data_IF_132180988159
#
_entry.id   IF_132180988159
#
_cell.length_a   1.000
_cell.length_b   1.000
_cell.length_c   1.000
_cell.angle_alpha   90.00
_cell.angle_beta   90.00
_cell.angle_gamma   90.00
#
_symmetry.space_group_name_H-M   'P 1'
#
loop_
_entity.id
_entity.type
_entity.pdbx_description
1 polymer ?
#
# COMPACT_ATOMS: atom_id res chain seq x y z
N UNK A 1 42.12 -52.33 27.14
CA UNK A 1 40.62 -53.21 27.06
C UNK A 1 39.78 -52.12 28.11
N UNK A 2 39.62 -51.36 27.54
CA UNK A 2 38.15 -50.73 28.56
C UNK A 2 38.09 -49.81 27.98
N UNK A 3 37.90 -49.08 26.60
CA UNK A 3 36.95 -47.88 26.48
C UNK A 3 35.88 -47.86 26.42
N UNK A 4 35.00 -46.45 26.73
CA UNK A 4 33.26 -46.18 26.66
C UNK A 4 32.85 -46.66 27.36
N UNK A 5 32.35 -46.01 28.52
CA UNK A 5 31.04 -45.16 28.98
C UNK A 5 31.56 -44.04 29.49
N UNK A 6 31.49 -42.93 28.94
CA UNK A 6 30.93 -42.23 29.59
C UNK A 6 30.95 -40.54 29.20
N UNK A 7 30.20 -40.80 27.76
CA UNK A 7 29.98 -39.30 27.16
C UNK A 7 28.58 -39.26 27.00
N UNK A 8 27.74 -40.60 26.45
CA UNK A 8 26.10 -40.67 26.47
C UNK A 8 25.41 -40.35 27.15
N UNK A 9 25.31 -39.86 28.38
CA UNK A 9 24.43 -39.03 29.47
C UNK A 9 24.26 -37.65 29.65
N UNK A 10 25.39 -36.38 28.87
CA UNK A 10 25.37 -35.44 28.95
C UNK A 10 24.53 -35.02 27.89
N UNK A 11 24.71 -35.45 26.29
CA UNK A 11 24.03 -35.25 25.15
C UNK A 11 22.94 -35.35 25.48
N UNK A 12 22.22 -36.60 25.92
CA UNK A 12 21.35 -36.50 26.30
C UNK A 12 20.07 -35.86 27.23
N UNK A 13 20.75 -35.01 28.04
CA UNK A 13 20.19 -34.00 29.16
C UNK A 13 19.78 -32.30 28.60
N UNK A 14 21.51 -32.18 26.96
CA UNK A 14 21.25 -31.03 26.57
C UNK A 14 19.82 -31.27 26.03
N UNK A 15 19.41 -32.11 24.90
CA UNK A 15 18.61 -32.41 23.91
C UNK A 15 16.96 -31.97 24.91
N UNK A 16 17.16 -32.68 25.93
CA UNK A 16 15.70 -33.05 26.54
C UNK A 16 14.97 -31.48 27.66
N UNK A 17 16.36 -30.79 27.82
CA UNK A 17 16.09 -29.64 28.51
C UNK A 17 15.96 -28.79 27.23
N UNK A 18 16.71 -28.54 26.24
CA UNK A 18 16.15 -27.58 24.89
C UNK A 18 14.40 -27.77 24.44
N UNK A 19 14.30 -29.04 24.16
CA UNK A 19 12.63 -29.71 24.31
C UNK A 19 11.84 -28.91 25.05
N UNK A 20 12.41 -29.17 26.48
CA UNK A 20 11.60 -28.97 27.54
C UNK A 20 10.95 -26.92 27.37
N UNK A 21 12.25 -26.48 27.25
CA UNK A 21 12.14 -25.15 26.57
C UNK A 21 11.79 -24.40 25.91
N UNK A 22 11.39 -25.31 24.70
CA UNK A 22 10.52 -25.00 23.55
C UNK A 22 8.62 -25.43 24.06
N UNK A 23 9.06 -26.12 24.57
CA UNK A 23 7.38 -26.68 25.18
C UNK A 23 7.23 -25.15 25.84
N UNK A 24 7.47 -24.85 26.74
CA UNK A 24 7.51 -23.88 27.87
C UNK A 24 7.08 -22.22 27.36
N UNK A 25 8.25 -22.22 26.20
CA UNK A 25 8.16 -20.91 25.25
C UNK A 25 6.68 -21.53 24.50
N UNK A 26 6.27 -22.56 23.85
CA UNK A 26 5.12 -22.52 23.04
C UNK A 26 4.15 -22.59 23.74
N UNK A 27 4.29 -22.73 25.39
CA UNK A 27 3.31 -22.68 26.27
C UNK A 27 2.56 -21.89 26.55
N UNK A 28 3.92 -20.43 27.16
CA UNK A 28 3.54 -19.19 27.60
C UNK A 28 3.05 -18.61 26.58
N UNK A 29 3.51 -18.60 25.26
CA UNK A 29 2.79 -18.21 23.67
C UNK A 29 1.50 -18.57 23.81
N UNK A 30 1.09 -19.84 24.36
CA UNK A 30 -0.59 -20.39 23.97
C UNK A 30 -1.34 -19.86 24.68
N UNK A 31 -0.65 -19.33 26.32
CA UNK A 31 -1.49 -18.60 27.29
C UNK A 31 -1.94 -17.25 27.44
N UNK A 32 -0.68 -16.14 26.52
CA UNK A 32 -1.37 -15.05 26.28
C UNK A 32 -1.93 -14.30 25.93
N UNK A 33 -2.93 -15.17 24.45
CA UNK A 33 -3.94 -15.15 24.00
C UNK A 33 -5.48 -15.61 24.67
N UNK A 34 -5.78 -15.15 25.74
CA UNK A 34 -6.80 -15.16 26.51
C UNK A 34 -7.92 -14.43 25.55
N UNK A 35 -8.82 -15.56 24.88
CA UNK A 35 -10.22 -14.83 24.32
C UNK A 35 -11.18 -14.39 25.14
N UNK A 36 -11.42 -13.00 25.40
CA UNK A 36 -12.28 -12.44 26.20
C UNK A 36 -13.73 -12.91 24.92
N UNK A 37 -14.98 -13.67 25.96
CA UNK A 37 -16.12 -13.89 25.42
C UNK A 37 -16.70 -12.96 26.39
N UNK A 38 -17.73 -12.53 25.22
CA UNK A 38 -18.74 -11.13 25.97
C UNK A 38 -19.85 -12.11 25.49
N UNK A 39 -20.30 -12.57 26.35
CA UNK A 39 -22.03 -12.78 26.27
C UNK A 39 -22.89 -11.58 26.13
N UNK A 40 -23.58 -11.54 24.41
CA UNK A 40 -24.56 -10.47 24.51
C UNK A 40 -25.83 -10.99 24.39
N UNK A 41 -26.98 -9.94 24.47
CA UNK A 41 -28.25 -10.83 24.25
C UNK A 41 -29.08 -10.58 23.17
N UNK A 42 -28.22 -9.63 22.29
CA UNK A 42 -28.92 -9.56 20.60
C UNK A 42 -27.49 -9.06 20.40
N UNK A 43 -27.83 -9.06 18.81
CA UNK A 43 -26.31 -8.49 17.94
C UNK A 43 -26.00 -7.13 17.83
N UNK A 44 -26.67 -6.14 18.27
CA UNK A 44 -26.88 -4.72 18.39
C UNK A 44 -25.48 -4.53 19.81
N UNK A 45 -25.90 -5.07 20.27
CA UNK A 45 -25.43 -5.08 21.68
C UNK A 45 -23.56 -5.30 21.53
N UNK A 46 -23.35 -6.32 20.18
CA UNK A 46 -21.61 -6.32 20.04
C UNK A 46 -21.23 -4.86 19.63
N UNK A 47 -20.50 -4.00 20.27
CA UNK A 47 -19.98 -3.03 19.56
C UNK A 47 -19.68 -2.82 18.32
N UNK A 48 -19.85 -1.68 17.44
CA UNK A 48 -19.26 -1.84 16.32
C UNK A 48 -17.69 -2.14 16.35
N UNK A 49 -17.15 -3.05 15.48
CA UNK A 49 -15.70 -3.42 15.30
C UNK A 49 -14.84 -2.23 15.55
N UNK A 50 -13.90 -2.18 16.84
CA UNK A 50 -12.92 -1.40 17.09
C UNK A 50 -11.80 -2.29 16.52
N UNK A 51 -11.84 -2.36 15.15
CA UNK A 51 -10.34 -3.34 14.80
C UNK A 51 -9.28 -2.84 14.87
N UNK A 52 -8.28 -2.84 16.28
CA UNK A 52 -7.10 -1.97 16.50
C UNK A 52 -6.01 -2.82 15.33
N UNK A 53 -6.20 -4.11 14.27
CA UNK A 53 -5.92 -5.00 13.88
C UNK A 53 -5.32 -3.97 12.11
N UNK A 54 -4.09 -3.99 11.94
CA UNK A 54 -3.52 -3.51 10.47
C UNK A 54 -2.81 -4.76 9.96
N UNK A 55 -3.57 -5.42 8.93
CA UNK A 55 -2.67 -6.02 7.74
C UNK A 55 -1.91 -5.51 7.15
N UNK A 56 -0.74 -5.67 6.61
CA UNK A 56 0.45 -5.72 6.07
C UNK A 56 0.72 -6.57 4.55
N UNK A 57 1.02 -6.55 3.80
CA UNK A 57 1.65 -7.15 2.90
C UNK A 57 2.82 -8.28 3.31
N UNK A 58 3.00 -9.05 3.60
CA UNK A 58 4.45 -9.73 4.19
C UNK A 58 5.58 -9.80 2.81
N UNK A 59 4.89 -9.74 1.45
CA UNK A 59 5.53 -10.53 0.71
C UNK A 59 6.05 -9.36 -0.31
N UNK A 60 7.00 -8.72 -0.53
CA UNK A 60 7.59 -7.57 -1.30
C UNK A 60 8.76 -8.56 -2.16
N UNK A 61 8.50 -9.04 -3.24
CA UNK A 61 9.32 -9.15 -4.08
C UNK A 61 10.80 -8.33 -4.05
N UNK A 62 11.48 -9.46 -4.43
CA UNK A 62 13.01 -8.82 -4.10
C UNK A 62 14.13 -9.49 -5.44
N UNK A 63 14.78 -8.50 -6.04
CA UNK A 63 15.77 -8.91 -7.25
C UNK A 63 17.46 -8.66 -6.85
N UNK A 64 18.21 -9.33 -8.10
CA UNK A 64 19.41 -9.11 -7.98
C UNK A 64 19.86 -7.67 -8.24
N UNK A 65 21.46 -7.36 -8.30
CA UNK A 65 21.71 -6.70 -8.77
C UNK A 65 21.39 -6.40 -10.50
N UNK A 66 21.62 -7.58 -11.28
CA UNK A 66 21.17 -7.46 -12.45
C UNK A 66 19.46 -7.20 -12.81
N UNK A 67 18.74 -6.64 -12.33
CA UNK A 67 17.44 -6.95 -11.94
C UNK A 67 16.54 -8.49 -12.32
N UNK A 68 17.12 -8.93 -11.58
CA UNK A 68 16.66 -10.43 -12.19
C UNK A 68 15.89 -10.43 -10.90
N UNK A 69 14.56 -10.77 -10.98
CA UNK A 69 13.33 -11.46 -10.04
C UNK A 69 13.69 -13.09 -9.55
N UNK A 70 13.70 -12.31 -8.24
CA UNK A 70 14.29 -13.72 -7.17
C UNK A 70 12.97 -14.64 -7.39
N UNK A 71 13.49 -15.69 -7.47
CA UNK A 71 12.17 -16.95 -7.24
C UNK A 71 11.29 -17.02 -6.45
N UNK A 72 10.65 -16.93 -6.37
CA UNK A 72 9.39 -17.27 -4.98
C UNK A 72 8.67 -18.49 -5.42
N UNK A 73 9.56 -19.60 -4.79
CA UNK A 73 8.62 -20.80 -5.03
C UNK A 73 7.71 -20.78 -3.27
N UNK A 74 6.19 -20.19 -3.83
CA UNK A 74 5.29 -20.62 -2.93
C UNK A 74 5.37 -21.89 -1.97
N UNK A 75 6.49 -22.13 -1.46
CA UNK A 75 6.96 -22.89 -0.36
C UNK A 75 7.11 -22.25 0.68
N UNK A 76 7.01 -20.95 0.95
CA UNK A 76 7.48 -20.03 2.11
C UNK A 76 6.38 -20.43 3.42
N UNK A 77 6.56 -20.57 4.44
CA UNK A 77 5.32 -20.40 5.00
C UNK A 77 5.16 -18.99 6.30
N UNK A 78 5.62 -18.28 5.32
CA UNK A 78 5.51 -16.99 5.79
C UNK A 78 3.73 -16.51 5.16
N UNK A 79 2.77 -16.30 5.91
CA UNK A 79 1.57 -16.21 5.63
C UNK A 79 1.42 -14.65 4.76
N UNK A 80 0.79 -14.87 3.63
CA UNK A 80 0.51 -12.92 2.93
C UNK A 80 0.57 -11.91 3.52
N UNK A 81 -0.11 -12.21 4.37
CA UNK A 81 -0.07 -10.78 5.59
C UNK A 81 -0.04 -11.10 6.85
N UNK A 82 1.05 -9.60 6.92
CA UNK A 82 1.27 -9.63 8.33
C UNK A 82 0.40 -8.89 9.33
N UNK A 83 0.67 -8.85 10.59
CA UNK A 83 -0.13 -7.85 11.39
C UNK A 83 0.34 -7.30 12.27
N UNK A 84 -0.08 -5.99 13.02
CA UNK A 84 0.20 -5.72 13.86
C UNK A 84 -1.29 -4.48 14.51
N UNK A 85 -0.82 -4.02 15.63
CA UNK A 85 -2.11 -2.95 16.32
C UNK A 85 -1.97 -1.60 16.16
N UNK A 86 -3.09 -0.79 15.90
CA UNK A 86 -2.99 0.44 15.92
C UNK A 86 -2.60 1.22 17.46
N UNK A 87 -3.03 0.53 18.67
CA UNK A 87 -2.26 0.74 19.76
C UNK A 87 -0.92 0.68 20.36
N UNK A 88 0.09 0.26 19.42
CA UNK A 88 1.61 0.03 19.20
C UNK A 88 1.87 1.30 19.09
N UNK A 89 1.57 1.86 17.90
CA UNK A 89 2.12 3.05 17.53
C UNK A 89 1.36 4.43 17.80
N UNK A 90 2.49 5.21 18.56
CA UNK A 90 2.80 6.33 19.16
C UNK A 90 2.23 7.38 17.78
N UNK A 91 1.63 8.19 18.68
CA UNK A 91 0.83 9.25 17.69
C UNK A 91 2.05 10.03 17.10
N UNK A 92 1.29 10.67 15.65
CA UNK A 92 2.74 11.47 14.85
C UNK A 92 2.44 12.45 15.38
N UNK A 93 1.06 12.98 15.39
CA UNK A 93 0.49 14.68 15.48
C UNK A 93 -0.07 14.21 17.58
N UNK A 94 0.45 15.53 17.46
CA UNK A 94 0.05 16.00 19.70
C UNK A 94 -1.36 16.60 19.15
N UNK A 95 -2.64 15.34 18.96
CA UNK A 95 -4.20 15.42 18.33
C UNK A 95 -4.88 14.15 19.09
N UNK A 96 -5.90 14.38 20.51
CA UNK A 96 -6.80 13.63 20.95
C UNK A 96 -8.15 12.95 20.31
N UNK A 97 -8.30 11.83 20.08
CA UNK A 97 -9.13 11.09 18.86
C UNK A 97 -10.35 11.75 19.41
N UNK A 98 -10.95 12.47 20.59
CA UNK A 98 -12.22 13.12 20.58
C UNK A 98 -12.39 14.55 19.91
N UNK A 99 -10.83 15.34 19.56
CA UNK A 99 -11.45 16.27 18.99
C UNK A 99 -12.06 15.93 17.30
N UNK A 100 -13.14 17.20 17.74
CA UNK A 100 -14.15 17.27 16.75
C UNK A 100 -14.13 17.50 15.30
N UNK A 101 -12.63 18.17 15.45
CA UNK A 101 -11.79 19.04 14.28
C UNK A 101 -10.44 18.73 13.90
N UNK A 102 -10.03 18.78 12.92
CA UNK A 102 -8.43 18.57 12.44
C UNK A 102 -8.26 18.55 10.95
N UNK A 103 -7.43 19.19 10.50
CA UNK A 103 -6.80 19.43 9.36
C UNK A 103 -5.40 19.28 9.25
N UNK A 104 -4.78 18.09 8.52
CA UNK A 104 -3.36 17.88 8.32
C UNK A 104 -2.51 19.36 7.68
N UNK A 105 -2.94 19.27 6.47
CA UNK A 105 -2.80 20.38 5.84
C UNK A 105 -3.94 21.13 5.63
N UNK A 106 -2.96 22.85 5.76
CA UNK A 106 -4.06 23.73 5.52
C UNK A 106 -4.44 24.13 3.83
N UNK A 107 -5.49 25.00 3.73
CA UNK A 107 -6.53 24.98 2.34
C UNK A 107 -5.54 25.54 1.69
N UNK A 108 -4.43 27.10 1.70
CA UNK A 108 -4.06 27.76 1.51
C UNK A 108 -2.49 26.96 1.41
N UNK A 109 -2.56 26.07 1.45
CA UNK A 109 -0.87 24.85 0.98
C UNK A 109 -1.37 23.29 0.20
N UNK A 110 -2.53 23.13 0.01
CA UNK A 110 -2.99 22.70 -1.02
C UNK A 110 -2.72 22.71 -2.37
N UNK A 111 -2.04 22.20 -3.07
CA UNK A 111 -1.02 22.71 -4.15
C UNK A 111 -0.11 23.18 -4.24
N UNK A 112 0.61 23.47 -3.04
CA UNK A 112 1.28 24.90 -3.22
C UNK A 112 3.31 23.67 -2.39
N UNK A 113 2.65 23.10 -1.88
CA UNK A 113 3.73 22.16 -0.80
C UNK A 113 4.36 21.13 -2.17
N UNK A 114 5.92 21.04 -2.27
CA UNK A 114 6.19 19.70 -3.73
C UNK A 114 6.38 18.89 -3.42
N UNK A 115 5.58 18.19 -2.43
CA UNK A 115 4.41 17.07 -2.46
C UNK A 115 3.60 16.95 -2.74
N UNK A 116 2.58 18.22 -2.89
CA UNK A 116 1.53 18.27 -3.06
C UNK A 116 1.39 19.07 -4.91
N UNK A 117 2.33 19.28 -5.64
CA UNK A 117 2.80 20.20 -6.53
C UNK A 117 1.65 19.88 -7.42
N UNK A 118 1.13 20.98 -7.94
CA UNK A 118 0.40 21.22 -9.35
C UNK A 118 0.98 20.46 -10.68
N UNK A 119 0.58 19.90 -11.50
CA UNK A 119 1.53 19.65 -12.65
C UNK A 119 1.17 19.80 -13.94
N UNK A 120 1.41 20.70 -14.70
CA UNK A 120 1.25 21.16 -15.65
C UNK A 120 1.05 20.38 -16.75
N UNK A 121 -0.75 20.53 -17.34
CA UNK A 121 -0.92 19.28 -18.85
C UNK A 121 -0.14 19.17 -19.58
N UNK A 122 0.86 20.20 -19.74
CA UNK A 122 1.74 20.35 -20.59
C UNK A 122 2.79 19.30 -20.23
N UNK A 123 3.56 18.92 -19.04
CA UNK A 123 4.44 18.36 -18.35
C UNK A 123 3.96 16.95 -18.24
N UNK A 124 2.29 17.21 -18.14
CA UNK A 124 1.73 15.35 -18.52
C UNK A 124 1.83 14.85 -20.15
N UNK A 125 1.33 15.69 -20.78
CA UNK A 125 1.47 15.03 -21.87
C UNK A 125 2.66 14.74 -22.79
N UNK A 126 3.68 15.45 -22.17
CA UNK A 126 4.68 15.50 -22.27
C UNK A 126 5.64 14.43 -22.53
N UNK A 127 5.09 13.32 -21.36
CA UNK A 127 5.73 12.12 -20.75
C UNK A 127 4.79 11.11 -20.89
N UNK A 128 3.20 10.94 -20.83
CA UNK A 128 2.41 10.28 -20.89
C UNK A 128 1.89 10.00 -22.34
N UNK A 129 2.34 11.03 -23.78
CA UNK A 129 2.21 10.71 -24.93
C UNK A 129 3.57 9.87 -25.43
N UNK A 130 4.17 10.19 -24.63
CA UNK A 130 6.15 9.03 -25.04
C UNK A 130 5.61 7.84 -24.37
N UNK A 131 5.24 7.85 -23.30
CA UNK A 131 5.16 6.57 -22.28
C UNK A 131 3.85 6.40 -21.92
N UNK A 132 2.66 5.47 -23.03
CA UNK A 132 1.82 5.24 -22.81
C UNK A 132 2.02 4.01 -21.46
N UNK A 133 3.27 3.32 -21.37
CA UNK A 133 2.50 2.40 -19.91
C UNK A 133 2.53 3.26 -18.84
N UNK A 134 3.38 4.40 -18.78
CA UNK A 134 3.25 5.07 -17.86
C UNK A 134 1.37 5.41 -17.13
N UNK A 135 1.48 5.05 -16.48
CA UNK A 135 0.19 4.61 -15.25
C UNK A 135 -0.96 5.45 -15.31
N UNK A 136 -1.92 5.41 -15.60
CA UNK A 136 -3.12 6.37 -15.41
C UNK A 136 -3.48 7.07 -14.06
N UNK A 137 -2.84 6.68 -12.99
CA UNK A 137 -3.33 7.24 -11.86
C UNK A 137 -1.44 7.34 -10.65
N UNK A 138 -0.97 8.34 -10.65
CA UNK A 138 -0.74 8.73 -9.46
C UNK A 138 -0.50 8.25 -8.20
N UNK A 139 -1.67 7.10 -7.91
CA UNK A 139 -2.09 7.54 -6.61
C UNK A 139 -1.32 7.46 -5.34
N UNK A 140 -0.36 6.24 -5.32
CA UNK A 140 1.06 5.42 -4.21
C UNK A 140 1.64 6.49 -4.14
N UNK A 141 2.32 7.60 -5.08
CA UNK A 141 3.30 7.86 -4.98
C UNK A 141 2.97 9.54 -4.77
N UNK A 142 2.21 9.90 -4.97
CA UNK A 142 1.36 11.49 -4.83
C UNK A 142 0.76 11.59 -3.76
N UNK A 143 0.34 9.91 -2.88
CA UNK A 143 -0.06 10.24 -1.64
C UNK A 143 1.30 9.79 -0.78
N UNK A 144 2.15 9.32 -0.92
CA UNK A 144 3.17 9.23 -0.34
C UNK A 144 3.72 10.62 -0.06
N UNK A 145 4.01 11.80 -1.64
CA UNK A 145 3.97 13.42 -1.38
C UNK A 145 3.31 13.99 -0.19
N UNK A 146 1.91 14.02 -0.19
CA UNK A 146 1.54 14.40 0.77
C UNK A 146 0.93 13.93 2.24
N UNK A 147 1.64 12.39 2.30
CA UNK A 147 1.73 12.03 3.65
C UNK A 147 3.67 12.58 4.24
N UNK A 148 4.38 12.37 3.14
CA UNK A 148 5.58 12.95 3.88
C UNK A 148 5.59 14.54 5.05
N UNK A 149 4.79 15.45 4.19
CA UNK A 149 4.73 16.86 4.98
C UNK A 149 4.13 16.20 6.23
N UNK A 150 3.62 15.45 6.32
CA UNK A 150 2.05 14.60 7.59
C UNK A 150 3.46 13.99 8.34
N UNK A 151 4.30 13.51 8.07
CA UNK A 151 4.94 12.44 8.68
C UNK A 151 6.21 13.06 9.45
N UNK A 152 7.23 14.12 8.41
CA UNK A 152 8.72 14.84 9.08
C UNK A 152 8.22 15.83 7.84
N UNK A 153 7.43 17.01 9.06
CA UNK A 153 7.03 18.53 8.34
C UNK A 153 8.19 18.87 7.88
N UNK A 154 9.51 18.66 7.99
CA UNK A 154 10.74 19.25 7.37
C UNK A 154 11.22 18.94 5.92
N UNK A 155 10.24 17.60 5.53
CA UNK A 155 10.42 16.70 3.98
C UNK A 155 9.47 17.32 3.21
N UNK A 156 9.72 18.27 2.83
CA UNK A 156 8.78 18.36 1.37
C UNK A 156 9.86 18.02 0.14
N UNK A 157 8.83 17.02 -0.54
CA UNK A 157 9.61 16.54 -1.61
C UNK A 157 8.70 15.75 -2.56
N UNK A 158 8.28 16.21 -3.88
CA UNK A 158 8.07 15.33 -4.77
C UNK A 158 8.12 14.27 -5.70
N UNK A 159 7.53 12.93 -5.16
CA UNK A 159 8.35 11.93 -5.28
C UNK A 159 8.82 11.41 -6.90
N UNK A 160 9.88 10.51 -6.90
CA UNK A 160 10.09 10.50 -8.13
C UNK A 160 9.88 8.89 -8.58
N UNK A 161 8.83 8.96 -9.45
CA UNK A 161 8.12 7.66 -10.61
C UNK A 161 8.97 7.56 -11.28
N UNK A 162 9.91 7.81 -11.74
CA UNK A 162 11.06 6.76 -12.72
C UNK A 162 11.91 6.34 -12.05
N UNK A 163 12.60 6.87 -10.34
CA UNK A 163 13.68 5.93 -9.67
C UNK A 163 12.64 4.94 -9.22
N UNK A 164 11.31 5.10 -8.68
CA UNK A 164 10.64 3.84 -8.37
C UNK A 164 10.21 2.65 -9.29
N UNK A 165 10.75 3.11 -10.11
CA UNK A 165 10.23 1.99 -11.57
C UNK A 165 11.54 1.64 -12.35
N UNK A 166 12.41 2.71 -12.46
CA UNK A 166 13.71 2.06 -12.84
C UNK A 166 14.39 1.23 -12.05
N UNK A 167 14.19 1.51 -10.70
CA UNK A 167 14.71 0.23 -9.18
C UNK A 167 13.67 -0.86 -9.04
N UNK A 168 12.59 -1.13 -9.98
CA UNK A 168 12.11 -2.56 -10.12
C UNK A 168 13.06 -3.35 -10.79
N UNK A 169 12.05 -4.77 -10.61
CA UNK A 169 12.73 -5.71 -11.46
C UNK A 169 12.74 -5.66 -13.27
N UNK A 170 14.01 -5.76 -13.94
CA UNK A 170 14.00 -5.93 -15.25
C UNK A 170 13.95 -7.21 -15.91
N UNK A 171 14.23 -8.50 -15.02
CA UNK A 171 13.85 -9.69 -15.70
C UNK A 171 13.40 -10.98 -14.73
N UNK A 172 12.46 -11.90 -15.51
CA UNK A 172 12.22 -12.59 -14.52
C UNK A 172 12.08 -14.27 -15.20
N UNK A 173 12.03 -15.42 -14.24
CA UNK A 173 12.27 -16.57 -14.60
C UNK A 173 10.80 -16.94 -15.46
N UNK A 174 10.30 -17.56 -16.93
CA UNK A 174 9.12 -17.81 -17.17
C UNK A 174 9.61 -19.32 -17.87
N UNK A 175 8.20 -20.55 -17.94
CA UNK A 175 8.15 -21.22 -18.50
C UNK A 175 7.93 -20.99 -19.98
N UNK A 176 7.52 -20.07 -20.67
CA UNK A 176 7.41 -19.68 -21.83
C UNK A 176 8.33 -19.43 -22.75
N UNK A 177 8.46 -19.74 -24.00
CA UNK A 177 9.27 -19.15 -25.14
C UNK A 177 9.14 -18.08 -25.63
N UNK A 178 9.76 -17.01 -24.94
CA UNK A 178 9.79 -15.79 -25.49
C UNK A 178 9.75 -15.28 -26.78
N UNK A 179 9.64 -16.31 -27.52
CA UNK A 179 9.27 -15.94 -28.94
C UNK A 179 8.07 -16.27 -29.22
N UNK A 180 6.98 -16.92 -28.33
CA UNK A 180 6.00 -17.77 -28.97
C UNK A 180 4.80 -16.75 -28.28
N UNK A 181 4.73 -16.16 -26.98
CA UNK A 181 3.85 -15.98 -26.32
C UNK A 181 3.65 -14.03 -25.59
N UNK A 182 2.50 -13.94 -25.86
CA UNK A 182 1.89 -12.50 -24.82
C UNK A 182 2.78 -12.40 -23.42
N UNK A 183 2.93 -11.42 -23.48
CA UNK A 183 3.71 -10.57 -21.72
C UNK A 183 2.28 -11.27 -21.13
N UNK A 184 2.28 -12.35 -20.17
CA UNK A 184 1.69 -12.60 -18.88
C UNK A 184 2.83 -13.47 -18.14
N UNK A 185 2.93 -13.37 -17.13
CA UNK A 185 3.65 -13.86 -15.70
C UNK A 185 2.61 -15.47 -15.08
N UNK A 186 2.75 -16.41 -15.97
CA UNK A 186 2.07 -17.68 -15.63
C UNK A 186 2.28 -18.64 -14.45
N UNK A 187 3.79 -18.00 -13.85
CA UNK A 187 4.42 -18.85 -12.69
C UNK A 187 4.48 -20.31 -13.07
N UNK A 188 4.41 -20.88 -13.98
CA UNK A 188 4.24 -22.29 -14.81
C UNK A 188 5.61 -22.50 -14.63
N UNK A 189 5.91 -24.03 -15.41
CA UNK A 189 7.64 -23.94 -15.07
C UNK A 189 7.63 -25.40 -15.76
N UNK A 190 8.61 -25.48 -16.58
CA UNK A 190 8.87 -27.27 -17.26
C UNK A 190 9.41 -28.19 -16.47
N UNK A 191 8.88 -28.97 -16.28
CA UNK A 191 9.13 -30.43 -15.55
C UNK A 191 9.28 -31.04 -16.37
N UNK A 192 10.91 -31.35 -16.50
CA UNK A 192 11.51 -32.51 -17.05
C UNK A 192 11.95 -33.54 -16.50
N UNK A 193 12.16 -35.14 -16.28
CA UNK A 193 12.18 -35.67 -15.21
C UNK A 193 12.41 -35.52 -13.78
N UNK A 194 11.43 -34.53 -13.78
CA UNK A 194 11.31 -34.37 -11.78
C UNK A 194 12.23 -32.73 -11.90
N UNK A 195 12.96 -32.46 -12.82
CA UNK A 195 13.81 -31.02 -12.40
C UNK A 195 12.92 -29.99 -13.46
N UNK A 196 12.95 -28.80 -12.51
CA UNK A 196 12.51 -27.46 -13.17
C UNK A 196 13.63 -26.51 -14.18
N UNK A 197 12.88 -26.12 -15.39
CA UNK A 197 13.71 -25.68 -16.40
C UNK A 197 12.52 -24.02 -16.56
N UNK A 198 13.39 -22.81 -16.40
CA UNK A 198 12.68 -21.52 -16.55
C UNK A 198 13.66 -21.24 -17.29
N UNK A 199 12.97 -20.47 -18.90
CA UNK A 199 13.86 -19.06 -19.47
C UNK A 199 14.09 -17.91 -18.45
N UNK A 200 14.96 -17.31 -18.70
CA UNK A 200 15.41 -15.30 -18.16
C UNK A 200 14.95 -14.81 -19.60
N UNK A 201 13.75 -13.97 -19.07
CA UNK A 201 12.80 -12.99 -20.15
C UNK A 201 13.00 -11.86 -19.14
N UNK A 202 13.29 -10.84 -20.37
CA UNK A 202 13.12 -9.05 -20.44
C UNK A 202 11.48 -9.08 -19.92
N UNK A 203 11.28 -8.67 -19.05
CA UNK A 203 9.61 -8.17 -17.93
C UNK A 203 9.00 -6.77 -19.16
N UNK A 204 10.30 -6.41 -20.24
CA UNK A 204 9.80 -5.52 -20.95
C UNK A 204 8.84 -3.87 -20.37
N UNK A 205 9.59 -3.73 -19.02
CA UNK A 205 8.85 -2.72 -17.98
C UNK A 205 9.29 -1.26 -18.73
N UNK A 206 8.90 -1.39 -19.60
CA UNK A 206 8.79 0.34 -20.47
C UNK A 206 8.04 1.09 -20.97
N UNK A 207 8.48 2.10 -21.95
CA UNK A 207 7.04 3.06 -22.16
C UNK A 207 5.93 2.73 -23.36
N UNK A 208 6.24 1.70 -23.80
CA UNK A 208 5.02 1.04 -24.56
C UNK A 208 4.56 -0.30 -24.26
N UNK A 209 5.02 -1.20 -23.31
CA UNK A 209 4.06 -2.31 -22.32
C UNK A 209 5.20 -2.04 -21.20
N UNK A 210 4.17 -3.07 -20.34
CA UNK A 210 4.83 -3.65 -18.84
C UNK A 210 3.96 -2.77 -17.89
N UNK A 211 3.70 -2.98 -17.06
CA UNK A 211 2.78 -2.45 -15.55
C UNK A 211 3.33 -1.88 -14.73
N UNK A 212 3.56 -0.70 -14.96
CA UNK A 212 5.03 -0.16 -14.30
C UNK A 212 4.57 -0.19 -12.59
N UNK A 213 2.87 -0.34 -12.43
CA UNK A 213 2.41 -0.61 -11.12
C UNK A 213 2.46 -1.92 -10.11
N UNK A 214 2.97 -2.65 -11.57
CA UNK A 214 2.75 -4.25 -10.76
C UNK A 214 3.61 -4.18 -9.50
N UNK A 215 5.27 -3.13 -9.78
CA UNK A 215 6.40 -3.30 -8.78
C UNK A 215 6.83 -2.51 -8.26
N UNK A 216 5.70 -1.17 -8.32
CA UNK A 216 5.97 0.31 -7.60
C UNK A 216 6.36 0.16 -6.01
N UNK A 217 4.98 -0.63 -5.46
CA UNK A 217 5.41 -0.52 -4.01
C UNK A 217 6.22 -1.40 -3.54
N UNK A 218 6.75 -2.64 -4.08
CA UNK A 218 8.03 -3.48 -4.18
C UNK A 218 9.20 -2.80 -4.06
N UNK A 219 9.73 -1.45 -5.10
CA UNK A 219 10.69 -1.00 -4.93
C UNK A 219 10.36 0.23 -3.79
N UNK A 220 9.41 0.51 -3.58
CA UNK A 220 9.33 1.45 -2.53
C UNK A 220 9.53 0.54 -1.30
N UNK A 221 9.20 -0.43 -1.03
CA UNK A 221 9.31 -1.41 0.15
C UNK A 221 10.98 -1.82 0.17
N UNK A 222 11.57 -2.22 -0.73
CA UNK A 222 13.07 -2.21 -1.17
C UNK A 222 14.06 -0.87 -0.86
N UNK A 223 14.14 0.02 -1.72
CA UNK A 223 14.65 0.94 -1.68
C UNK A 223 13.93 2.41 -1.74
N UNK A 224 12.98 2.32 -0.81
CA UNK A 224 12.49 4.01 -0.88
C UNK A 224 11.98 4.55 -1.58
N UNK A 225 12.00 6.08 -1.65
CA UNK A 225 11.51 6.97 -2.51
C UNK A 225 12.48 8.09 -2.60
N UNK A 226 12.85 8.89 -3.54
CA UNK A 226 13.10 9.76 -3.61
C UNK A 226 12.44 10.92 -4.70
N UNK A 227 13.01 12.40 -4.33
CA UNK A 227 12.80 13.11 -4.69
C UNK A 227 13.29 13.39 -6.08
N UNK A 228 11.88 13.67 -7.12
CA UNK A 228 12.04 14.56 -8.34
C UNK A 228 13.57 15.45 -8.75
N UNK A 229 13.54 16.40 -7.97
CA UNK A 229 14.82 16.66 -7.99
C UNK A 229 16.12 15.95 -7.99
N UNK A 230 16.39 15.44 -7.03
CA UNK A 230 17.20 14.14 -7.06
C UNK A 230 17.26 13.60 -8.38
N UNK A 231 16.25 13.05 -8.61
CA UNK A 231 16.00 11.89 -9.95
C UNK A 231 14.80 12.20 -10.87
N UNK A 232 15.32 13.28 -12.00
CA UNK A 232 13.43 13.88 -12.71
C UNK A 232 12.83 12.45 -13.22
N UNK A 233 11.21 12.94 -13.16
CA UNK A 233 10.60 12.35 -14.35
C UNK A 233 10.89 12.45 -15.49
N UNK A 234 11.64 11.88 -15.99
CA UNK A 234 11.81 12.63 -17.69
C UNK A 234 11.69 11.30 -18.36
N UNK A 235 11.83 10.33 -17.66
CA UNK A 235 11.49 8.58 -18.73
C UNK A 235 12.51 8.75 -20.35
N UNK A 236 13.26 9.32 -20.56
CA UNK A 236 13.70 9.40 -21.56
C UNK A 236 15.11 8.63 -21.96
N UNK A 237 15.11 7.85 -20.85
CA UNK A 237 16.36 6.11 -20.87
C UNK A 237 15.58 5.09 -20.58
N UNK A 238 13.66 5.46 -21.02
CA UNK A 238 12.93 4.58 -21.02
C UNK A 238 13.10 3.74 -22.37
N UNK A 239 12.97 2.04 -22.67
CA UNK A 239 12.83 2.01 -24.26
C UNK A 239 11.01 2.52 -24.68
N UNK A 240 11.15 3.26 -25.64
CA UNK A 240 10.03 3.17 -26.31
C UNK A 240 9.80 4.68 -26.05
N UNK A 241 10.35 5.42 -25.01
CA UNK A 241 9.81 7.21 -25.09
C UNK A 241 10.20 8.14 -26.25
N UNK A 242 11.34 8.03 -26.92
CA UNK A 242 11.65 8.44 -28.36
C UNK A 242 10.91 7.54 -29.30
N UNK A 243 9.74 6.96 -29.40
CA UNK A 243 9.11 5.87 -30.20
C UNK A 243 7.70 5.98 -30.65
N UNK A 244 7.50 6.29 -31.89
CA UNK A 244 6.36 6.46 -32.97
C UNK A 244 5.60 5.05 -32.27
N UNK A 245 4.79 5.03 -31.82
CA UNK A 245 3.28 4.11 -31.39
C UNK A 245 2.63 3.67 -32.58
N UNK A 246 3.37 3.64 -33.77
CA UNK A 246 2.48 3.14 -35.04
C UNK A 246 1.73 2.04 -35.21
N UNK A 247 0.42 1.80 -35.78
CA UNK A 247 -0.52 1.00 -35.91
C UNK A 247 0.52 0.63 -37.40
N UNK A 248 0.92 -0.67 -38.09
CA UNK A 248 1.41 -0.72 -39.15
C UNK A 248 0.62 -1.13 -40.46
N UNK A 249 0.46 0.00 -40.92
CA UNK A 249 -0.93 0.09 -41.74
C UNK A 249 -1.55 -1.16 -42.49
N UNK A 250 -0.24 -2.02 -42.48
CA UNK A 250 -0.59 -3.25 -43.29
C UNK A 250 -0.88 -4.56 -42.38
N UNK A 251 -0.95 -4.34 -40.96
CA UNK A 251 -0.89 -5.36 -40.73
C UNK A 251 -1.66 -5.43 -38.92
N UNK A 252 -2.46 -4.23 -38.60
CA UNK A 252 -2.97 -4.03 -37.52
C UNK A 252 -2.19 -4.46 -35.74
N UNK A 253 -0.80 -4.91 -36.73
CA UNK A 253 0.47 -5.31 -35.22
C UNK A 253 0.87 -3.86 -34.96
N UNK A 254 0.53 -3.05 -33.68
CA UNK A 254 1.68 -2.33 -33.01
C UNK A 254 2.89 -2.74 -32.89
N UNK A 255 3.91 -2.06 -33.28
CA UNK A 255 5.29 -2.04 -32.99
C UNK A 255 6.04 -1.54 -31.96
N UNK A 256 5.99 -2.22 -30.46
CA UNK A 256 6.50 -2.04 -29.56
C UNK A 256 8.06 -1.93 -28.75
N UNK A 257 8.45 -1.30 -28.51
CA UNK A 257 9.86 -1.42 -27.85
C UNK A 257 9.97 -2.64 -27.08
N UNK A 258 11.07 -3.58 -27.22
CA UNK A 258 11.84 -4.42 -26.47
C UNK A 258 12.48 -3.79 -25.04
N UNK A 259 12.62 -4.59 -24.00
CA UNK A 259 13.88 -4.27 -22.64
C UNK A 259 12.87 -3.61 -21.95
N UNK A 260 13.29 -3.53 -20.65
CA UNK A 260 12.99 -2.68 -19.72
C UNK A 260 13.86 -1.91 -18.74
N UNK A 261 13.05 -0.91 -18.58
CA UNK A 261 14.29 0.66 -17.98
C UNK A 261 15.42 -0.23 -17.41
N UNK A 262 16.79 1.05 -17.26
CA UNK A 262 18.17 0.68 -17.01
C UNK A 262 18.14 0.34 -15.72
N UNK A 263 18.80 -0.23 -15.23
CA UNK A 263 19.77 0.02 -13.98
C UNK A 263 20.44 0.79 -13.22
N UNK A 264 19.65 1.74 -12.64
CA UNK A 264 20.07 2.94 -11.67
C UNK A 264 21.32 3.25 -10.56
N UNK A 265 21.98 3.72 -10.42
CA UNK A 265 22.63 3.46 -9.02
C UNK A 265 21.76 4.03 -8.30
N UNK A 266 21.96 4.21 -6.73
CA UNK A 266 22.01 5.12 -6.04
C UNK A 266 22.86 6.46 -5.65
N UNK A 267 22.54 7.14 -6.77
CA UNK A 267 22.76 8.70 -6.91
C UNK A 267 21.92 9.48 -7.92
N UNK A 268 22.25 10.89 -7.72
CA UNK A 268 20.81 11.63 -8.00
C UNK A 268 21.59 12.17 -9.32
N UNK A 269 20.81 12.48 -10.60
CA UNK A 269 20.94 12.30 -11.81
C UNK A 269 20.52 14.33 -12.12
N UNK A 270 19.66 14.95 -11.29
CA UNK A 270 19.44 16.20 -11.34
C UNK A 270 19.58 17.36 -10.68
N UNK A 271 19.19 18.13 -9.58
CA UNK A 271 19.61 19.09 -8.93
C UNK A 271 19.73 18.61 -7.54
N UNK A 272 19.11 17.91 -6.83
CA UNK A 272 18.58 17.30 -5.95
C UNK A 272 19.69 16.75 -4.98
N UNK A 273 19.76 16.18 -3.50
CA UNK A 273 20.37 15.27 -3.35
C UNK A 273 19.86 13.59 -2.90
N UNK A 274 20.75 13.06 -2.86
CA UNK A 274 20.34 11.64 -2.92
C UNK A 274 19.99 10.99 -1.54
N UNK A 275 18.29 11.40 -1.50
CA UNK A 275 18.06 11.05 -0.09
C UNK A 275 16.74 9.97 0.05
N UNK A 276 17.03 8.73 0.42
CA UNK A 276 15.94 7.53 0.25
C UNK A 276 14.79 7.64 1.74
N UNK A 277 13.92 8.48 1.28
CA UNK A 277 12.97 8.49 2.37
C UNK A 277 11.79 6.73 2.56
N UNK A 278 11.26 6.77 3.51
CA UNK A 278 10.46 5.65 3.23
C UNK A 278 11.02 4.69 2.86
N UNK A 279 11.92 3.77 2.86
CA UNK A 279 12.60 2.59 2.87
C UNK A 279 11.91 1.55 4.13
N UNK A 280 11.17 0.70 3.66
CA UNK A 280 10.49 -0.36 3.85
C UNK A 280 9.11 -0.18 4.91
N UNK A 281 8.39 0.83 4.02
CA UNK A 281 7.33 0.92 4.35
C UNK A 281 6.63 0.87 2.99
N UNK A 282 5.03 0.52 3.59
CA UNK A 282 4.37 -0.27 2.77
C UNK A 282 3.03 0.65 3.16
N UNK A 283 1.82 0.22 2.14
CA UNK A 283 0.62 0.22 2.35
C UNK A 283 0.11 -0.55 3.36
N UNK A 284 -0.78 -0.56 4.50
CA UNK A 284 -1.45 -1.15 5.47
C UNK A 284 -2.88 -1.11 5.21
N UNK A 285 -3.90 -2.17 5.47
CA UNK A 285 -5.05 -1.86 5.60
C UNK A 285 -6.21 -2.20 6.76
N UNK A 286 -6.66 -1.71 7.76
CA UNK A 286 -7.77 -2.27 8.15
C UNK A 286 -8.86 -1.85 7.72
N UNK A 287 -9.66 -2.61 8.27
CA UNK A 287 -11.03 -3.52 7.63
C UNK A 287 -11.79 -3.45 8.80
N UNK A 288 -13.23 -3.04 8.78
CA UNK A 288 -14.48 -2.92 9.68
C UNK A 288 -14.35 -2.03 10.93
N UNK A 289 -13.75 -0.92 10.65
CA UNK A 289 -13.45 0.24 12.14
C UNK A 289 -14.52 0.88 11.71
N UNK A 290 -14.74 2.00 13.08
CA UNK A 290 -15.46 2.91 13.28
C UNK A 290 -15.05 3.96 13.41
N UNK A 291 -15.67 5.50 13.39
CA UNK A 291 -14.72 6.91 12.84
C UNK A 291 -13.99 7.04 14.04
N UNK A 292 -14.04 6.22 15.20
CA UNK A 292 -12.54 6.42 16.43
C UNK A 292 -11.87 5.54 15.74
N UNK A 293 -11.99 4.54 14.94
CA UNK A 293 -10.92 3.71 14.76
C UNK A 293 -9.95 4.46 13.46
N UNK A 294 -10.63 5.63 12.90
CA UNK A 294 -10.61 5.95 11.68
C UNK A 294 -9.57 7.44 11.95
N UNK A 295 -10.15 8.24 13.39
CA UNK A 295 -9.04 8.99 13.81
C UNK A 295 -7.92 8.34 14.48
N UNK A 296 -8.23 7.45 15.10
CA UNK A 296 -6.92 6.67 15.66
C UNK A 296 -5.72 6.37 14.52
N UNK A 297 -6.06 5.60 13.65
CA UNK A 297 -5.25 5.37 12.54
C UNK A 297 -4.71 6.93 11.50
N UNK A 298 -5.31 7.75 11.70
CA UNK A 298 -4.74 8.91 11.20
C UNK A 298 -3.87 9.51 11.93
N UNK A 299 -4.14 9.79 13.30
CA UNK A 299 -3.56 10.45 13.93
C UNK A 299 -2.11 9.51 14.35
N UNK A 300 -1.84 8.49 14.26
CA UNK A 300 -1.18 7.70 14.29
C UNK A 300 0.40 7.30 12.91
N UNK A 301 -0.61 7.07 11.59
CA UNK A 301 -0.02 6.91 10.26
C UNK A 301 -0.11 8.25 9.02
N UNK A 302 -0.80 9.40 9.60
CA UNK A 302 -1.08 10.53 8.90
C UNK A 302 -2.33 10.22 8.01
N UNK A 303 -2.26 11.01 6.84
CA UNK A 303 -3.18 11.13 5.72
C UNK A 303 -3.66 9.67 5.02
N UNK A 304 -4.65 9.08 4.81
CA UNK A 304 -5.19 7.74 4.83
C UNK A 304 -6.27 8.37 3.82
N UNK A 305 -6.26 6.52 2.89
CA UNK A 305 -7.29 6.32 2.16
C UNK A 305 -8.62 5.75 2.85
N UNK A 306 -9.92 5.75 2.40
CA UNK A 306 -11.34 5.29 2.69
C UNK A 306 -11.64 5.05 2.64
N UNK A 307 -12.50 3.75 2.52
CA UNK A 307 -14.21 3.61 1.52
C UNK A 307 -14.90 2.96 3.31
N UNK A 308 -16.36 3.55 3.26
CA UNK A 308 -17.36 3.60 4.24
C UNK A 308 -18.69 3.24 3.91
N UNK A 309 -19.33 2.90 4.49
CA UNK A 309 -20.72 2.65 4.67
C UNK A 309 -21.46 3.25 5.61
N UNK A 310 -22.67 3.95 5.36
CA UNK A 310 -23.51 4.13 6.60
C UNK A 310 -24.56 2.74 6.51
N UNK A 311 -24.66 2.47 8.07
CA UNK A 311 -25.17 1.20 8.45
C UNK A 311 -26.53 1.59 9.21
N UNK A 312 -27.74 0.69 8.34
CA UNK A 312 -29.42 1.11 9.49
C UNK A 312 -29.00 -0.45 10.51
N UNK A 313 -29.57 -0.35 11.76
CA UNK A 313 -30.17 -1.47 12.24
C UNK A 313 -31.16 -2.12 11.69
N UNK A 314 -30.49 -3.49 11.27
CA UNK A 314 -31.16 -4.71 10.62
C UNK A 314 -31.10 -6.24 11.77
N UNK A 315 -32.13 -6.28 12.36
CA UNK A 315 -31.97 -7.80 13.36
C UNK A 315 -31.65 -8.95 13.05
N UNK A 316 -32.95 -8.42 11.65
CA UNK A 316 -32.94 -10.19 10.90
C UNK A 316 -32.39 -9.96 9.84
N UNK A 317 -31.03 -9.22 9.58
CA UNK A 317 -29.75 -9.29 8.97
C UNK A 317 -28.82 -10.22 9.24
N UNK A 318 -28.69 -11.57 8.59
CA UNK A 318 -27.52 -11.98 9.27
C UNK A 318 -26.48 -12.34 8.84
N UNK A 319 -26.24 -11.73 7.61
CA UNK A 319 -25.08 -12.46 6.65
C UNK A 319 -24.28 -11.27 7.09
N UNK A 320 -22.89 -11.74 6.29
CA UNK A 320 -21.56 -10.76 6.53
C UNK A 320 -21.59 -9.95 5.32
N UNK A 321 -20.60 -8.88 5.38
CA UNK A 321 -20.07 -8.80 6.57
C UNK A 321 -20.80 -7.97 7.70
N UNK A 322 -22.38 -7.72 7.70
CA UNK A 322 -22.30 -6.90 8.86
C UNK A 322 -23.48 -7.40 9.17
N UNK A 323 -23.71 -8.47 10.08
CA UNK A 323 -24.81 -9.21 10.83
C UNK A 323 -25.51 -8.24 11.77
N UNK A 324 -26.69 -7.44 11.83
CA UNK A 324 -27.06 -6.50 12.24
C UNK A 324 -27.88 -5.62 11.66
N UNK A 325 -27.08 -5.33 10.53
CA UNK A 325 -27.05 -3.72 9.32
C UNK A 325 -27.27 -4.21 8.35
N UNK A 326 -28.40 -3.22 7.72
CA UNK A 326 -28.10 -3.14 6.25
C UNK A 326 -27.44 -2.01 6.02
N UNK A 327 -26.70 -2.00 4.91
CA UNK A 327 -25.87 -1.04 4.12
C UNK A 327 -26.98 0.14 3.50
N UNK A 328 -27.14 1.41 4.44
CA UNK A 328 -28.08 2.25 3.18
C UNK A 328 -26.96 3.38 2.36
N UNK A 329 -26.21 4.00 2.70
CA UNK A 329 -25.32 4.50 1.92
C UNK A 329 -23.69 4.32 1.75
N UNK A 330 -22.85 4.38 0.99
CA UNK A 330 -21.72 4.06 0.39
C UNK A 330 -20.72 5.33 0.20
N UNK A 331 -19.83 5.31 0.70
CA UNK A 331 -18.96 7.01 -0.08
C UNK A 331 -17.37 6.43 0.18
N UNK A 332 -16.91 6.65 -0.61
CA UNK A 332 -15.72 6.53 -1.38
C UNK A 332 -14.92 8.11 -1.00
N UNK A 333 -14.11 8.18 0.21
CA UNK A 333 -14.04 9.49 0.40
C UNK A 333 -12.46 9.90 -0.11
N UNK A 334 -11.97 8.89 -1.26
CA UNK A 334 -10.79 9.08 -1.71
C UNK A 334 -9.18 9.42 -0.50
N UNK A 335 -8.74 10.09 -0.77
CA UNK A 335 -7.97 10.65 -0.01
C UNK A 335 -7.89 11.85 1.44
N UNK A 336 -7.74 11.35 2.16
CA UNK A 336 -8.13 11.92 3.63
C UNK A 336 -7.21 12.83 4.10
N UNK A 337 -7.47 14.18 4.73
CA UNK A 337 -6.60 15.03 5.05
C UNK A 337 -7.26 16.16 6.23
N UNK A 338 -8.10 15.00 7.12
CA UNK A 338 -8.96 15.60 8.36
C UNK A 338 -10.28 15.32 8.18
N UNK A 339 -10.91 16.01 9.76
CA UNK A 339 -12.25 15.76 9.57
C UNK A 339 -12.82 17.11 9.92
N UNK A 340 -14.16 17.20 10.10
CA UNK A 340 -15.03 18.44 11.15
C UNK A 340 -16.37 17.49 11.88
N UNK A 341 -16.67 18.31 12.37
CA UNK A 341 -18.16 17.86 13.07
C UNK A 341 -19.28 17.15 12.28
N UNK A 342 -18.92 17.48 10.76
CA UNK A 342 -19.84 16.98 9.79
C UNK A 342 -19.15 16.15 8.71
N UNK A 343 -18.57 16.48 8.38
CA UNK A 343 -17.36 16.13 7.22
C UNK A 343 -16.51 15.10 7.27
N UNK A 344 -15.92 14.44 6.70
CA UNK A 344 -14.24 13.83 6.45
C UNK A 344 -13.59 14.86 5.49
N UNK A 345 -12.38 15.66 5.51
CA UNK A 345 -11.89 16.68 4.98
C UNK A 345 -11.18 16.03 3.61
N UNK A 346 -11.04 15.95 2.52
CA UNK A 346 -10.45 14.80 1.26
C UNK A 346 -9.46 15.77 0.39
N UNK A 347 -8.97 15.45 -0.70
CA UNK A 347 -8.13 15.96 -1.46
C UNK A 347 -8.25 14.54 -2.44
N UNK A 348 -8.21 15.48 -3.62
CA UNK A 348 -8.10 14.48 -5.27
C UNK A 348 -7.63 15.25 -6.01
N UNK A 349 -6.88 14.56 -7.08
CA UNK A 349 -6.10 14.83 -8.19
C UNK A 349 -7.59 15.12 -9.18
N UNK A 350 -7.75 16.39 -9.87
CA UNK A 350 -8.83 16.84 -10.83
C UNK A 350 -8.46 17.85 -11.93
N UNK A 351 -8.36 17.44 -13.11
CA UNK A 351 -8.21 18.48 -14.21
C UNK A 351 -8.65 19.69 -14.20
N UNK A 352 -7.93 20.67 -14.64
CA UNK A 352 -8.24 22.36 -14.62
C UNK A 352 -8.37 22.68 -16.02
N UNK A 353 -9.14 23.67 -16.64
CA UNK A 353 -9.45 23.71 -18.01
C UNK A 353 -9.29 25.15 -18.26
N UNK A 354 -9.02 25.61 -19.35
CA UNK A 354 -9.44 27.02 -19.68
C UNK A 354 -10.73 27.48 -19.75
N UNK A 355 -10.69 28.41 -19.44
CA UNK A 355 -12.21 29.37 -19.57
C UNK A 355 -12.86 30.04 -21.27
N UNK A 356 -14.14 29.58 -21.54
CA UNK A 356 -14.02 29.62 -23.03
C UNK A 356 -14.30 31.52 -22.70
N UNK A 357 -13.72 32.30 -23.70
CA UNK A 357 -13.46 33.53 -24.08
C UNK A 357 -15.47 34.30 -23.86
N UNK A 358 -15.45 35.16 -23.04
CA UNK A 358 -16.39 36.16 -22.51
C UNK A 358 -17.43 35.25 -22.09
N UNK A 359 -17.00 34.40 -21.33
CA UNK A 359 -18.21 32.97 -20.02
C UNK A 359 -17.25 32.71 -19.11
N UNK A 360 -18.15 32.05 -18.25
CA UNK A 360 -17.88 31.63 -16.80
C UNK A 360 -17.62 29.92 -17.33
N UNK A 361 -18.17 29.65 -18.39
CA UNK A 361 -17.96 27.91 -18.65
C UNK A 361 -16.44 27.62 -19.00
N UNK A 362 -16.00 26.72 -18.45
CA UNK A 362 -14.73 25.66 -18.65
C UNK A 362 -14.86 25.18 -20.76
N UNK A 363 -13.58 25.55 -21.21
CA UNK A 363 -13.25 24.85 -22.58
C UNK A 363 -12.94 23.13 -21.93
N UNK A 364 -13.82 21.96 -22.25
CA UNK A 364 -13.23 20.98 -21.40
C UNK A 364 -12.21 20.41 -22.41
N UNK A 365 -11.91 20.48 -23.98
CA UNK A 365 -11.08 20.54 -24.82
C UNK A 365 -9.96 20.75 -24.49
N UNK A 366 -9.62 21.90 -23.54
CA UNK A 366 -8.19 22.54 -23.25
C UNK A 366 -7.96 22.50 -21.51
N UNK A 367 -7.22 21.25 -21.24
CA UNK A 367 -6.95 21.21 -20.31
C UNK A 367 -5.55 21.85 -19.49
N UNK A 368 -5.64 22.66 -18.77
CA UNK A 368 -4.64 23.41 -18.44
C UNK A 368 -3.63 22.73 -16.98
N UNK A 369 -4.06 21.77 -16.46
CA UNK A 369 -2.84 21.49 -15.07
C UNK A 369 -4.07 20.22 -14.41
N UNK A 370 -3.22 19.05 -13.60
CA UNK A 370 -3.70 18.66 -12.51
C UNK A 370 -3.75 18.93 -11.44
N UNK A 371 -4.40 19.31 -10.47
CA UNK A 371 -4.33 20.25 -9.27
C UNK A 371 -4.88 19.21 -8.71
N UNK A 372 -4.19 19.26 -7.11
CA UNK A 372 -5.26 19.05 -5.97
C UNK A 372 -6.28 19.44 -5.61
N UNK A 373 -7.82 19.62 -5.55
CA UNK A 373 -8.95 19.62 -4.96
C UNK A 373 -9.36 19.32 -3.67
N UNK A 374 -9.59 20.32 -2.75
CA UNK A 374 -10.18 19.53 -1.73
C UNK A 374 -11.72 19.82 -1.42
N UNK A 375 -12.39 18.25 -1.24
CA UNK A 375 -13.44 17.54 -1.04
C UNK A 375 -13.60 17.68 0.33
N UNK A 376 -15.05 17.17 0.53
CA UNK A 376 -15.95 16.62 1.71
C UNK A 376 -16.58 15.67 1.80
N UNK A 377 -16.63 14.34 2.40
CA UNK A 377 -17.52 13.28 2.65
C UNK A 377 -18.26 13.46 4.05
N UNK A 378 -19.08 13.43 3.62
CA UNK A 378 -19.84 13.33 4.48
C UNK A 378 -19.94 12.49 6.03
N UNK A 379 -20.14 13.12 6.86
CA UNK A 379 -20.69 11.85 8.27
C UNK A 379 -21.86 11.40 8.77
N UNK A 380 -22.94 11.91 7.53
CA UNK A 380 -24.31 11.39 7.89
C UNK A 380 -25.10 11.13 6.34
N UNK A 381 -25.88 10.49 6.40
CA UNK A 381 -26.12 9.90 5.53
C UNK A 381 -28.00 10.65 5.49
N UNK A 382 -28.87 10.98 4.63
CA UNK A 382 -30.30 11.47 4.80
C UNK A 382 -30.74 10.62 3.61
N UNK A 383 -31.78 10.16 4.18
CA UNK A 383 -32.00 9.06 3.17
C UNK A 383 -34.11 9.19 3.32
N UNK A 384 -35.24 8.72 2.10
CA UNK A 384 -36.28 8.95 2.26
C UNK A 384 -36.93 7.41 2.94
N UNK A 385 -37.46 7.50 4.39
CA UNK A 385 -38.68 5.82 4.51
C UNK A 385 -39.68 5.64 4.64
N UNK A 386 -40.45 4.72 4.63
CA UNK A 386 -41.94 5.08 5.38
C UNK A 386 -41.79 4.44 6.07
N UNK A 387 -42.10 5.18 7.62
CA UNK A 387 -41.91 5.14 9.08
C UNK A 387 -43.82 5.76 9.36
N UNK A 388 -44.31 4.52 9.91
CA UNK A 388 -45.44 4.28 9.89
C UNK A 388 -46.47 4.59 9.07
N UNK A 389 -46.44 4.30 7.54
CA UNK A 389 -46.94 4.59 6.61
C UNK A 389 -46.64 5.78 5.59
N UNK A 390 -46.17 6.58 6.35
CA UNK A 390 -45.61 8.20 5.05
C UNK A 390 -44.12 7.91 5.22
N UNK A 391 -43.58 8.49 4.29
CA UNK A 391 -42.38 9.14 3.82
C UNK A 391 -41.62 10.22 4.52
N UNK A 392 -41.01 9.81 5.10
CA UNK A 392 -40.07 10.49 6.08
C UNK A 392 -38.54 10.50 5.99
N UNK A 393 -37.84 11.86 5.96
CA UNK A 393 -36.51 11.66 6.09
C UNK A 393 -35.97 11.01 6.98
N UNK A 394 -34.99 10.28 7.45
CA UNK A 394 -34.30 9.28 8.06
C UNK A 394 -32.96 10.12 7.91
N UNK A 395 -31.85 10.43 8.97
CA UNK A 395 -30.81 10.18 8.92
C UNK A 395 -30.02 9.39 9.53
N UNK A 396 -28.53 8.77 9.26
CA UNK A 396 -27.87 7.74 9.70
C UNK A 396 -26.66 8.49 9.78
N UNK A 397 -26.10 7.83 10.90
CA UNK A 397 -24.39 8.62 11.21
C UNK A 397 -23.71 7.27 11.63
N UNK A 398 -24.41 6.22 11.58
CA UNK A 398 -23.25 4.87 11.89
C UNK A 398 -22.32 4.74 10.67
N UNK A 399 -21.28 5.01 10.85
CA UNK A 399 -20.38 4.87 9.92
C UNK A 399 -19.65 3.07 9.98
N UNK A 400 -19.05 2.55 8.77
CA UNK A 400 -18.55 1.40 9.05
C UNK A 400 -17.42 1.66 7.72
N UNK A 401 -16.30 1.39 8.15
CA UNK A 401 -14.92 1.81 7.36
C UNK A 401 -14.31 0.00 6.78
N UNK A 402 -14.97 0.09 5.32
CA UNK A 402 -15.06 -0.78 4.91
C UNK A 402 -13.15 -1.13 4.43
N UNK A 403 -12.55 -0.22 4.28
CA UNK A 403 -11.35 0.26 4.43
C UNK A 403 -10.63 0.80 4.88
N UNK A 404 -9.65 1.25 5.60
CA UNK A 404 -8.99 2.48 6.20
C UNK A 404 -7.31 1.62 5.37
N UNK A 405 -6.48 2.25 4.62
CA UNK A 405 -5.21 2.45 3.94
C UNK A 405 -4.32 3.30 4.58
N UNK A 406 -3.23 3.02 5.41
CA UNK A 406 -2.48 3.57 6.41
C UNK A 406 -0.74 3.64 5.31
N UNK A 407 -0.29 4.48 5.38
CA UNK A 407 1.06 4.10 5.13
C UNK A 407 2.25 4.16 5.84
N UNK A 408 3.29 3.07 6.12
CA UNK A 408 3.89 3.04 7.55
C UNK A 408 4.82 1.77 7.26
N UNK A 409 5.67 1.10 8.25
CA UNK A 409 6.31 0.05 8.14
C UNK A 409 5.51 -0.81 8.92
N UNK A 410 4.86 -1.73 8.51
CA UNK A 410 4.68 -2.84 9.51
C UNK A 410 5.65 -3.86 10.54
N UNK A 411 6.77 -3.29 10.74
CA UNK A 411 7.60 -4.06 11.62
C UNK A 411 6.99 -4.62 13.00
N UNK A 412 6.44 -5.34 12.93
CA UNK A 412 5.77 -6.07 14.20
C UNK A 412 6.84 -6.29 15.31
N UNK A 413 6.62 -5.77 16.24
CA UNK A 413 7.61 -6.24 17.56
C UNK A 413 7.28 -7.39 17.73
N UNK A 414 6.76 -7.83 17.11
CA UNK A 414 6.87 -9.21 18.23
C UNK A 414 8.02 -10.15 16.92
N UNK A 415 8.84 -9.81 15.46
CA UNK A 415 9.86 -9.93 14.86
C UNK A 415 11.17 -10.09 15.75
N UNK A 416 11.15 -8.51 16.03
CA UNK A 416 12.04 -8.21 16.99
C UNK A 416 12.67 -8.80 18.25
N UNK A 417 11.47 -9.33 18.74
CA UNK A 417 11.64 -10.38 20.42
C UNK A 417 11.64 -11.68 19.71
N UNK A 418 11.18 -12.12 19.07
CA UNK A 418 11.22 -13.56 18.20
C UNK A 418 13.04 -13.50 17.84
N UNK A 419 13.27 -12.45 17.22
CA UNK A 419 14.73 -12.74 17.02
C UNK A 419 15.81 -12.51 18.17
N UNK A 420 15.15 -11.36 19.21
CA UNK A 420 15.97 -11.71 20.78
C UNK A 420 15.85 -12.84 21.24
N UNK A 421 14.86 -13.56 21.35
CA UNK A 421 14.48 -14.81 22.06
C UNK A 421 15.49 -15.83 20.97
N UNK A 422 15.17 -15.86 19.25
CA UNK A 422 16.75 -16.67 18.68
C UNK A 422 17.30 -16.47 18.86
N UNK A 423 18.40 -15.24 19.37
CA UNK A 423 19.35 -14.76 19.60
C UNK A 423 20.46 -15.08 21.04
N UNK A 424 19.20 -15.25 22.00
CA UNK A 424 19.06 -15.44 23.65
C UNK A 424 19.24 -16.92 23.46
N UNK A 425 18.43 -17.95 23.07
CA UNK A 425 18.04 -19.05 23.43
C UNK A 425 18.93 -19.87 22.07
N UNK A 426 19.32 -19.55 20.96
CA UNK A 426 19.48 -20.49 19.84
C UNK A 426 21.39 -20.32 19.76
N UNK A 427 21.82 -18.97 19.95
CA UNK A 427 23.22 -18.51 20.04
C UNK A 427 23.91 -19.32 20.98
N UNK A 428 23.68 -19.14 22.51
CA UNK A 428 24.42 -19.91 23.57
C UNK A 428 24.29 -21.53 23.22
N UNK A 429 22.88 -22.11 23.07
CA UNK A 429 23.32 -23.75 22.58
C UNK A 429 23.85 -23.89 21.06
N UNK A 430 24.40 -23.00 20.57
CA UNK A 430 25.43 -23.05 19.29
C UNK A 430 27.00 -23.27 20.03
N UNK A 431 27.07 -22.57 21.01
CA UNK A 431 28.33 -21.67 21.45
C UNK A 431 28.72 -22.86 22.79
N UNK A 432 28.13 -24.30 22.74
CA UNK A 432 28.15 -24.90 24.02
C UNK A 432 27.80 -26.28 23.21
#
# INVERSE_FOLDING_TARGET
MMEGIYAGTHQMKIETFNKLLLIFALTALSFGAQYKIHNVKDFTQIPIHDPEVISWPKSFRSWDSNGLLKDNFRCTLDFSSGYTTLGKKKPVVDIEETATEFQSIADDQIGKTKGSKNIMNSDYSAIHDKCYAYPNIYDSLDRIGLISNFIYGDQDFYPSSEYAIAKGPKKAYDYRDPQKSFPSISGTYGNVDGEIYRYERDLNINCHRGNFEDYIDDSIYNYGVVSDECYPNDFKDFPGFDKERYPDEDKQTYHYANGSSPIIKDTCTGTGSFNQYFKGYQFGTLSGGNLTTFKRAFIRYGPVSVNYNFLKPNPDYTDEPHPGYDIVGTTYAGFVIGWNSTDIITVSRSLTFEKKPDSEEYDLLKPISYNWIKGKAPLTYTTQEVVSGELKDVTYDQLYFNSIIVFGSGVSVVRAALGLIAAVLVLPALLL
#
